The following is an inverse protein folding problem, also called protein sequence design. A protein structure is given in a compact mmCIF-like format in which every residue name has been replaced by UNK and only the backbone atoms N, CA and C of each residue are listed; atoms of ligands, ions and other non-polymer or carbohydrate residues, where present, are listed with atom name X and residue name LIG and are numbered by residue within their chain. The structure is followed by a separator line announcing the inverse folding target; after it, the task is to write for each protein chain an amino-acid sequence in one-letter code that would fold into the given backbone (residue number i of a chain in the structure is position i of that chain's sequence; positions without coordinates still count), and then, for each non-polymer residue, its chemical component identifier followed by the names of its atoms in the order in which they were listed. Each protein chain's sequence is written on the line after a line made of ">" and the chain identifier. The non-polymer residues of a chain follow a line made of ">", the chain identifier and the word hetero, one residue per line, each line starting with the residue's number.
data_IF_995304892738
#
_entry.id   IF_995304892738
#
_cell.length_a   1.000
_cell.length_b   1.000
_cell.length_c   1.000
_cell.angle_alpha   90.00
_cell.angle_beta   90.00
_cell.angle_gamma   90.00
#
_symmetry.space_group_name_H-M   'P 1'
#
loop_
_entity.id
_entity.type
_entity.pdbx_description
1 polymer ?
#
# COMPACT_ATOMS: atom_id res chain seq x y z
N UNK A 1 13.71 2.46 10.58
CA UNK A 1 13.86 2.84 8.92
C UNK A 1 12.86 3.69 8.89
N UNK A 2 12.91 4.71 7.35
CA UNK A 2 12.50 6.08 7.66
C UNK A 2 11.76 5.54 6.28
N UNK A 3 10.45 5.88 6.08
CA UNK A 3 9.50 6.09 4.73
C UNK A 3 9.05 7.31 4.06
N UNK A 4 9.93 7.56 3.35
CA UNK A 4 9.67 8.92 3.17
C UNK A 4 8.82 9.03 1.62
N UNK A 5 7.66 9.69 1.44
CA UNK A 5 6.99 9.80 0.20
C UNK A 5 6.58 11.05 -0.29
N UNK A 6 7.27 11.92 -0.16
CA UNK A 6 7.82 12.82 -0.53
C UNK A 6 7.51 13.07 -2.39
N UNK A 7 7.22 13.83 -3.13
CA UNK A 7 6.88 13.58 -4.60
C UNK A 7 6.42 12.53 -5.29
N UNK A 8 5.33 12.03 -3.97
CA UNK A 8 4.35 11.33 -4.77
C UNK A 8 2.87 12.07 -5.04
N UNK A 9 2.34 11.25 -6.42
CA UNK A 9 1.40 11.95 -6.97
C UNK A 9 0.28 11.97 -6.15
N UNK A 10 -0.51 13.69 -6.58
CA UNK A 10 -1.31 14.62 -5.68
C UNK A 10 -2.91 13.15 -5.98
N UNK A 11 -3.58 13.25 -4.93
CA UNK A 11 -4.80 12.96 -4.60
C UNK A 11 -5.29 13.25 -5.60
N UNK A 12 -6.47 12.05 -6.30
CA UNK A 12 -7.14 11.99 -7.75
C UNK A 12 -8.25 12.36 -7.51
N UNK A 13 -9.22 12.29 -8.36
CA UNK A 13 -10.55 12.28 -8.41
C UNK A 13 -11.21 10.90 -8.21
N UNK A 14 -10.35 10.18 -9.02
CA UNK A 14 -10.41 8.52 -8.94
C UNK A 14 -10.41 8.27 -7.58
N UNK A 15 -11.54 6.85 -7.48
CA UNK A 15 -11.35 6.21 -6.23
C UNK A 15 -10.46 5.41 -5.32
N UNK A 16 -8.52 5.86 -6.16
CA UNK A 16 -7.32 5.10 -5.74
C UNK A 16 -6.78 5.31 -4.70
N UNK A 17 -7.26 6.55 -3.92
CA UNK A 17 -6.62 7.21 -3.06
C UNK A 17 -7.00 6.36 -1.91
N UNK A 18 -5.68 6.45 -1.33
CA UNK A 18 -5.34 5.90 0.22
C UNK A 18 -4.98 6.81 1.16
N UNK A 19 -6.09 6.26 2.20
CA UNK A 19 -6.02 7.58 3.54
C UNK A 19 -4.71 7.03 4.21
N UNK A 20 -3.70 7.96 4.86
CA UNK A 20 -2.68 7.86 6.07
C UNK A 20 -2.80 6.75 6.63
N UNK A 21 -4.06 6.30 7.25
CA UNK A 21 -3.99 4.84 8.15
C UNK A 21 -3.57 3.48 7.55
N UNK A 22 -3.89 3.44 6.14
CA UNK A 22 -3.73 2.61 5.07
C UNK A 22 -2.46 2.27 4.39
N UNK A 23 -1.80 3.42 4.33
CA UNK A 23 -0.44 3.91 4.09
C UNK A 23 0.39 3.45 4.74
N UNK A 24 0.37 3.75 6.77
CA UNK A 24 1.00 3.31 7.51
C UNK A 24 0.84 1.48 7.59
N UNK A 25 -0.43 1.29 7.14
CA UNK A 25 -0.41 -0.47 7.50
C UNK A 25 0.17 -1.14 6.15
N UNK A 26 0.30 -0.76 5.19
CA UNK A 26 1.23 -1.32 3.72
C UNK A 26 2.43 -0.93 4.04
N UNK A 27 3.03 -0.04 4.70
CA UNK A 27 4.36 0.13 4.91
C UNK A 27 4.75 -0.96 6.47
N UNK A 28 3.94 -1.38 7.19
CA UNK A 28 4.25 -1.47 8.46
C UNK A 28 3.96 -3.75 7.94
N UNK A 29 3.32 -3.24 7.11
CA UNK A 29 3.20 -4.89 6.32
C UNK A 29 4.60 -5.38 5.32
N UNK A 30 5.56 -4.26 4.85
CA UNK A 30 6.26 -4.16 3.45
C UNK A 30 7.61 -4.54 4.82
N UNK A 31 7.38 -3.92 6.43
CA UNK A 31 8.92 -3.94 7.11
C UNK A 31 8.51 -5.21 7.92
N UNK A 32 7.58 -5.77 8.04
CA UNK A 32 7.29 -7.27 8.97
C UNK A 32 7.59 -8.20 8.11
N UNK A 33 7.42 -8.41 7.01
CA UNK A 33 8.06 -8.98 6.03
C UNK A 33 9.38 -9.10 6.00
N UNK A 34 10.51 -7.86 5.68
CA UNK A 34 11.87 -7.65 5.84
C UNK A 34 12.41 -8.27 6.68
N UNK A 35 12.17 -7.23 7.88
CA UNK A 35 13.08 -7.41 9.41
C UNK A 35 12.71 -9.21 10.48
N UNK A 36 11.17 -9.53 10.56
CA UNK A 36 10.92 -10.29 11.31
C UNK A 36 9.87 -11.02 10.92
N UNK A 37 9.57 -11.68 9.76
CA UNK A 37 8.20 -12.27 9.09
C UNK A 37 7.80 -13.20 10.13
N UNK A 38 8.46 -14.34 11.24
CA UNK A 38 7.99 -15.60 12.04
C UNK A 38 8.03 -14.92 12.77
N UNK A 39 7.94 -13.99 13.59
CA UNK A 39 7.49 -13.80 14.86
C UNK A 39 6.22 -12.87 14.96
N UNK A 40 5.63 -13.25 15.80
CA UNK A 40 4.27 -12.54 16.22
C UNK A 40 4.82 -10.44 16.61
N UNK A 41 3.26 -9.84 16.21
CA UNK A 41 3.28 -8.25 15.67
C UNK A 41 3.29 -7.94 17.57
N UNK A 42 3.90 -7.72 17.88
CA UNK A 42 3.84 -6.60 19.00
C UNK A 42 3.70 -5.11 19.17
N UNK A 43 3.17 -4.02 20.61
CA UNK A 43 3.91 -2.81 20.12
C UNK A 43 5.09 -2.11 20.16
N UNK A 44 6.02 -3.07 20.04
CA UNK A 44 7.12 -2.67 20.11
C UNK A 44 7.73 -3.03 18.27
N UNK A 45 7.13 -3.76 18.09
CA UNK A 45 7.59 -3.94 16.49
C UNK A 45 8.04 -3.09 15.50
N UNK A 46 7.11 -1.84 15.61
CA UNK A 46 7.01 -0.94 14.79
C UNK A 46 8.04 0.64 15.45
N UNK A 47 8.30 0.52 16.37
CA UNK A 47 8.86 1.63 17.31
C UNK A 47 9.67 2.60 16.43
N UNK A 48 10.39 1.47 15.60
CA UNK A 48 11.64 2.47 14.82
C UNK A 48 11.10 2.57 13.29
N UNK A 49 10.26 2.28 13.38
CA UNK A 49 9.49 2.79 11.29
C UNK A 49 8.69 4.26 11.74
N UNK A 50 9.07 5.12 11.21
CA UNK A 50 9.00 6.31 10.44
C UNK A 50 7.53 6.05 9.16
N UNK A 51 6.64 6.82 8.90
CA UNK A 51 5.92 6.97 7.68
C UNK A 51 5.37 8.32 7.18
N UNK A 52 6.06 9.24 6.25
CA UNK A 52 6.05 10.41 6.07
C UNK A 52 5.39 10.47 4.80
N UNK A 53 4.53 11.15 4.03
CA UNK A 53 3.55 11.46 3.10
C UNK A 53 2.73 13.37 3.21
N UNK A 54 3.20 13.73 2.45
CA UNK A 54 2.60 15.19 2.10
C UNK A 54 0.78 15.02 2.06
N UNK A 55 0.54 15.89 2.72
CA UNK A 55 -0.97 15.88 2.54
C UNK A 55 -1.79 16.41 1.59
N UNK A 56 -2.88 15.74 0.87
CA UNK A 56 -3.25 15.96 -0.12
C UNK A 56 -2.42 15.13 -1.33
N UNK A 57 -1.30 13.94 -1.16
CA UNK A 57 -0.87 13.33 -1.97
C UNK A 57 -1.80 11.78 -2.15
N UNK A 58 -1.40 11.01 -3.03
CA UNK A 58 -2.18 9.52 -3.13
C UNK A 58 -2.26 8.80 -1.38
N UNK A 59 -1.07 8.77 -1.21
CA UNK A 59 -1.03 8.42 0.18
C UNK A 59 -1.15 8.94 1.32
N UNK A 60 -1.68 9.82 1.41
CA UNK A 60 -2.63 11.00 2.48
C UNK A 60 -3.37 12.00 1.82
N UNK A 61 -4.32 10.93 1.51
CA UNK A 61 -5.70 11.88 0.82
C UNK A 61 -6.56 12.51 2.13
N UNK A 62 -6.87 13.58 1.45
CA UNK A 62 -7.77 14.65 2.48
C UNK A 62 -9.20 14.47 1.68
N UNK A 63 -10.31 14.90 2.63
CA UNK A 63 -11.71 14.60 2.20
C UNK A 63 -11.80 15.62 1.21
N UNK A 64 -12.07 15.58 -0.10
CA UNK A 64 -13.25 14.67 -0.15
C UNK A 64 -12.61 13.45 -1.37
N UNK A 65 -11.60 13.36 -1.06
CA UNK A 65 -11.63 12.39 -1.83
C UNK A 65 -11.38 10.76 -1.79
N UNK A 66 -12.14 10.44 -2.74
CA UNK A 66 -12.56 8.63 -2.53
C UNK A 66 -11.63 7.95 -2.33
N UNK A 67 -11.33 6.84 -1.91
CA UNK A 67 -10.58 5.92 -1.01
C UNK A 67 -11.00 4.45 -1.25
N UNK A 68 -12.19 4.45 -2.08
CA UNK A 68 -12.93 3.12 -2.25
C UNK A 68 -11.74 1.81 -2.71
N UNK A 69 -10.55 1.76 -3.71
CA UNK A 69 -10.24 1.08 -4.18
C UNK A 69 -8.12 1.51 -3.65
N UNK A 70 -8.31 1.72 -2.44
CA UNK A 70 -7.18 2.03 -1.66
C UNK A 70 -6.07 0.80 -1.82
N UNK A 71 -6.99 -0.02 -1.70
CA UNK A 71 -5.62 -1.24 -2.51
C UNK A 71 -5.05 -1.48 -3.04
N UNK A 72 -4.90 -0.54 -4.31
CA UNK A 72 -4.04 -0.98 -5.34
C UNK A 72 -2.74 -0.47 -5.21
N UNK A 73 -3.04 1.14 -4.85
CA UNK A 73 -1.51 1.96 -4.16
C UNK A 73 -1.21 1.02 -2.92
N UNK A 74 -1.85 0.74 -2.11
CA UNK A 74 -1.16 -0.37 -0.67
C UNK A 74 -0.27 -1.26 -1.49
N UNK A 75 -0.95 -2.07 -1.99
CA UNK A 75 0.03 -3.64 -2.92
C UNK A 75 1.54 -2.59 -3.25
N UNK A 76 1.32 -1.79 -4.68
CA UNK A 76 2.29 -1.21 -5.06
C UNK A 76 2.95 -1.14 -4.11
N UNK A 77 2.85 -0.30 -2.97
CA UNK A 77 3.79 0.10 -2.07
C UNK A 77 4.27 -0.86 -1.03
N UNK A 78 3.60 -1.34 -0.65
CA UNK A 78 4.23 -3.00 -0.39
C UNK A 78 5.73 -3.68 -1.22
N UNK A 79 4.67 -3.55 -2.56
CA UNK A 79 5.83 -3.92 -3.56
C UNK A 79 7.42 -3.34 -3.62
N UNK A 80 7.40 -1.63 -3.52
CA UNK A 80 8.14 -1.04 -3.64
C UNK A 80 9.33 -0.66 -2.88
N UNK A 81 8.75 -0.58 -1.99
CA UNK A 81 9.86 -0.98 -0.16
C UNK A 81 11.04 -1.94 -0.44
N UNK A 82 10.45 -3.28 -0.66
CA UNK A 82 11.79 -4.37 -0.69
C UNK A 82 12.20 -4.07 -1.92
N UNK A 83 11.75 -3.47 -2.93
CA UNK A 83 12.45 -2.91 -4.15
C UNK A 83 13.85 -2.09 -4.15
N UNK A 84 13.06 -1.04 -2.94
CA UNK A 84 14.10 0.00 -2.63
C UNK A 84 15.28 -0.23 -2.19
N UNK A 85 14.85 -1.50 -1.22
CA UNK A 85 16.02 -2.01 -0.28
C UNK A 85 16.99 -3.26 -1.32
N UNK A 86 16.47 -3.87 -2.58
CA UNK A 86 17.21 -4.82 -3.31
C UNK A 86 18.55 -4.76 -3.21
N UNK A 87 19.16 -3.59 -3.57
CA UNK A 87 21.07 -3.60 -4.35
C UNK A 87 21.09 -4.27 -2.13
N UNK A 88 20.69 -4.05 -1.15
CA UNK A 88 20.89 -3.93 0.39
C UNK A 88 20.70 -5.58 0.62
N UNK A 89 19.65 -5.88 0.50
CA UNK A 89 19.40 -7.32 1.21
C UNK A 89 19.48 -8.34 -0.10
N UNK A 90 19.29 -8.25 -1.41
CA UNK A 90 20.09 -8.90 -2.40
C UNK A 90 18.95 -10.40 -2.37
N UNK A 91 19.41 -11.67 -1.85
CA UNK A 91 18.73 -12.60 -2.11
C UNK A 91 17.48 -12.79 -1.15
N UNK A 92 17.83 -11.72 -0.40
CA UNK A 92 16.21 -11.73 0.93
C UNK A 92 15.17 -11.37 0.50
N UNK A 93 15.09 -10.81 -0.87
CA UNK A 93 14.02 -10.19 -1.64
C UNK A 93 13.09 -11.27 -2.25
N UNK A 94 12.05 -11.38 -2.43
CA UNK A 94 10.98 -12.04 -2.89
C UNK A 94 10.42 -11.24 -4.54
N UNK A 95 10.65 -11.52 -5.29
CA UNK A 95 9.87 -10.66 -6.53
C UNK A 95 8.66 -10.13 -6.22
N UNK A 96 8.51 -9.01 -7.28
CA UNK A 96 6.89 -7.92 -6.84
C UNK A 96 5.88 -8.79 -7.24
N UNK A 97 4.68 -8.68 -6.78
CA UNK A 97 3.56 -9.41 -6.98
C UNK A 97 2.75 -8.39 -7.99
N UNK A 98 1.62 -8.79 -8.29
CA UNK A 98 0.93 -7.84 -9.92
C UNK A 98 0.86 -6.84 -9.04
N UNK A 99 0.93 -6.62 -8.02
CA UNK A 99 0.23 -5.65 -7.37
C UNK A 99 -1.07 -4.70 -7.72
N UNK A 100 -2.07 -5.53 -7.84
CA UNK A 100 -3.38 -5.29 -7.75
C UNK A 100 -4.44 -6.47 -7.35
N UNK A 101 -5.56 -6.32 -6.75
CA UNK A 101 -6.24 -7.30 -6.13
C UNK A 101 -7.44 -7.97 -7.02
N UNK A 102 -7.18 -7.93 -8.63
CA UNK A 102 -7.29 -8.68 -9.51
C UNK A 102 -9.50 -8.19 -9.34
N UNK A 103 -10.12 -7.77 -9.00
CA UNK A 103 -11.39 -7.45 -8.97
C UNK A 103 -12.09 -7.49 -10.14
N UNK A 104 -12.52 -8.31 -10.43
CA UNK A 104 -13.87 -8.47 -11.55
C UNK A 104 -15.30 -8.11 -11.54
N UNK A 105 -15.71 -7.01 -11.82
CA UNK A 105 -17.10 -6.51 -11.63
C UNK A 105 -18.16 -7.16 -13.25
N UNK A 106 -18.90 -8.57 -13.25
CA UNK A 106 -19.46 -8.18 -13.55
C UNK A 106 -21.00 -7.89 -13.30
N UNK A 107 -21.56 -7.11 -14.61
CA UNK A 107 -22.95 -6.65 -14.33
C UNK A 107 -23.86 -6.73 -16.07
N UNK A 108 -25.07 -7.08 -15.44
CA UNK A 108 -25.61 -7.19 -16.66
C UNK A 108 -27.64 -7.75 -16.13
N UNK A 109 -28.55 -7.54 -16.73
CA UNK A 109 -29.67 -8.18 -16.98
C UNK A 109 -29.59 -9.79 -17.64
N UNK A 110 -30.16 -10.34 -16.06
CA UNK A 110 -30.48 -11.84 -16.73
C UNK A 110 -31.80 -11.83 -17.92
N UNK A 111 -31.04 -12.24 -18.85
CA UNK A 111 -32.03 -12.47 -19.75
C UNK A 111 -33.30 -13.05 -19.12
N UNK A 112 -33.02 -14.30 -18.46
CA UNK A 112 -34.08 -15.47 -18.71
C UNK A 112 -35.16 -14.97 -17.29
N UNK A 113 -34.95 -13.77 -16.59
CA UNK A 113 -35.78 -12.72 -15.87
C UNK A 113 -36.39 -12.00 -15.95
N UNK A 114 -37.79 -12.26 -16.73
CA UNK A 114 -38.80 -11.27 -17.25
C UNK A 114 -39.39 -10.30 -15.73
#
# INVERSE_FOLDING_TARGET
>A
MKVDLAGSADQTRGPVNCGFAQTISAVRVAFKLLVNPDRPVDGGTFRTLKVEAPEGSLFRAQVPAACAWYFTPLGLLIDLIPQALAEILKDSIAAATYGDSMLIYVSGTDPRKH
#
